data_IF_548618066559
#
_entry.id   IF_548618066559
#
_cell.length_a   1.000
_cell.length_b   1.000
_cell.length_c   1.000
_cell.angle_alpha   90.00
_cell.angle_beta   90.00
_cell.angle_gamma   90.00
#
_symmetry.space_group_name_H-M   'P 1'
#
loop_
_entity.id
_entity.type
_entity.pdbx_description
1 polymer ?
#
# COMPACT_ATOMS: atom_id res chain seq x y z
N UNK A 1 18.57 -8.53 -19.50
CA UNK A 1 19.77 -7.85 -19.93
C UNK A 1 20.32 -8.48 -18.30
N UNK A 2 21.58 -8.80 -18.36
CA UNK A 2 22.40 -8.97 -16.98
C UNK A 2 21.77 -8.72 -15.71
N UNK A 3 22.05 -9.35 -14.74
CA UNK A 3 21.86 -8.62 -13.40
C UNK A 3 22.58 -7.65 -12.95
N UNK A 4 24.10 -7.62 -13.16
CA UNK A 4 25.39 -7.07 -13.60
C UNK A 4 25.35 -5.98 -14.36
N UNK A 5 24.54 -5.82 -15.37
CA UNK A 5 24.37 -4.44 -16.45
C UNK A 5 22.87 -3.67 -15.90
N UNK A 6 21.95 -4.71 -15.37
CA UNK A 6 21.02 -3.77 -14.99
C UNK A 6 21.36 -2.31 -13.80
N UNK A 7 22.30 -3.45 -12.82
CA UNK A 7 22.69 -2.53 -11.70
C UNK A 7 24.16 -1.43 -12.09
N UNK A 8 24.90 -1.86 -12.71
CA UNK A 8 25.63 -0.81 -13.41
C UNK A 8 25.13 0.12 -14.21
N UNK A 9 24.03 0.12 -14.49
CA UNK A 9 23.53 1.39 -15.17
C UNK A 9 22.80 2.17 -14.45
N UNK A 10 22.29 1.57 -13.31
CA UNK A 10 21.60 2.07 -12.39
C UNK A 10 21.99 3.09 -11.76
N UNK A 11 23.18 2.16 -11.26
CA UNK A 11 24.35 3.10 -10.53
C UNK A 11 24.77 4.26 -11.71
N UNK A 12 25.41 4.18 -12.27
CA UNK A 12 25.75 5.26 -13.20
C UNK A 12 24.95 6.01 -13.22
N UNK A 13 23.29 6.09 -13.43
CA UNK A 13 22.38 6.80 -14.12
C UNK A 13 22.28 7.47 -12.43
N UNK A 14 22.72 6.87 -11.30
CA UNK A 14 21.93 7.74 -10.05
C UNK A 14 23.28 8.45 -9.46
N UNK A 15 24.75 8.27 -9.84
CA UNK A 15 25.70 9.10 -9.36
C UNK A 15 25.49 10.21 -9.72
N UNK A 16 26.03 11.36 -9.15
CA UNK A 16 25.65 12.84 -8.82
C UNK A 16 24.01 13.65 -9.03
N UNK A 17 23.17 12.82 -8.87
CA UNK A 17 21.62 12.50 -9.34
C UNK A 17 21.10 12.79 -7.37
N UNK A 18 21.68 11.66 -6.92
CA UNK A 18 21.35 11.55 -5.43
C UNK A 18 23.06 11.23 -4.76
N UNK A 19 22.30 11.48 -3.34
CA UNK A 19 23.38 11.50 -2.45
C UNK A 19 24.07 9.95 -2.19
N UNK A 20 25.46 9.25 -2.10
CA UNK A 20 26.10 8.61 -1.60
C UNK A 20 25.44 7.09 -1.60
N UNK A 21 24.63 7.81 0.07
CA UNK A 21 23.65 6.70 0.87
C UNK A 21 22.35 6.36 0.12
N UNK A 22 22.04 7.10 -0.67
CA UNK A 22 20.59 6.78 -1.60
C UNK A 22 20.98 6.00 -2.36
N UNK A 23 22.62 6.49 -2.99
CA UNK A 23 22.68 5.08 -4.00
C UNK A 23 23.00 3.90 -3.75
N UNK A 24 23.59 3.87 -2.90
CA UNK A 24 24.38 2.42 -2.09
C UNK A 24 22.78 1.72 -1.25
N UNK A 25 21.71 2.75 -1.07
CA UNK A 25 20.13 1.55 -0.52
C UNK A 25 19.77 1.50 -1.76
N UNK A 26 19.80 2.01 -2.45
CA UNK A 26 19.30 1.65 -4.10
C UNK A 26 19.52 0.40 -4.84
N UNK A 27 20.83 0.85 -4.45
CA UNK A 27 22.10 -0.83 -5.12
C UNK A 27 21.18 -2.11 -4.66
N UNK A 28 21.28 -1.89 -3.38
CA UNK A 28 21.13 -2.77 -2.10
C UNK A 28 20.27 -3.54 -2.65
N UNK A 29 18.60 -2.89 -2.57
CA UNK A 29 17.37 -2.49 -2.77
C UNK A 29 17.20 -3.78 -4.01
N UNK A 30 17.86 -3.25 -5.41
CA UNK A 30 17.36 -4.20 -6.58
C UNK A 30 18.01 -5.24 -6.83
N UNK A 31 19.55 -5.15 -5.90
CA UNK A 31 20.29 -6.20 -5.71
C UNK A 31 19.74 -7.31 -5.24
N UNK A 32 19.17 -7.50 -4.07
CA UNK A 32 18.44 -8.00 -3.24
C UNK A 32 17.20 -8.75 -3.77
N UNK A 33 16.45 -7.61 -4.26
CA UNK A 33 15.65 -8.09 -5.20
C UNK A 33 15.79 -9.43 -6.44
N UNK A 34 16.35 -8.61 -7.23
CA UNK A 34 17.04 -9.68 -8.03
C UNK A 34 17.41 -11.09 -7.59
N UNK A 35 18.44 -11.00 -7.00
CA UNK A 35 18.94 -12.60 -6.31
C UNK A 35 17.58 -13.08 -5.82
N UNK A 36 16.88 -12.65 -5.24
CA UNK A 36 15.51 -12.99 -4.69
C UNK A 36 14.62 -13.62 -5.75
N UNK A 37 14.29 -13.24 -7.14
CA UNK A 37 13.72 -13.91 -8.47
C UNK A 37 14.42 -14.79 -8.55
N UNK A 38 15.73 -14.80 -8.81
CA UNK A 38 16.87 -15.74 -9.41
C UNK A 38 16.80 -16.80 -8.35
N UNK A 39 16.74 -16.74 -6.87
CA UNK A 39 16.93 -17.70 -6.13
C UNK A 39 15.07 -18.49 -6.29
N UNK A 40 14.19 -18.06 -7.08
CA UNK A 40 12.67 -18.17 -7.14
C UNK A 40 12.70 -19.15 -8.32
N UNK A 41 13.67 -19.31 -9.34
CA UNK A 41 13.68 -20.19 -10.56
C UNK A 41 13.83 -19.70 -11.86
N UNK A 42 13.74 -17.90 -11.28
CA UNK A 42 13.41 -17.23 -12.74
C UNK A 42 14.95 -16.80 -13.34
N UNK A 43 15.03 -16.62 -14.57
CA UNK A 43 16.62 -16.09 -15.21
C UNK A 43 16.85 -14.66 -14.82
N UNK A 44 18.22 -14.52 -14.90
CA UNK A 44 18.22 -13.10 -14.54
C UNK A 44 17.71 -12.64 -15.75
N UNK A 45 17.55 -12.70 -16.96
CA UNK A 45 17.17 -11.48 -17.58
C UNK A 45 15.45 -11.62 -17.87
N UNK A 46 14.78 -12.83 -17.26
CA UNK A 46 13.12 -12.16 -17.07
C UNK A 46 13.26 -11.45 -15.67
N UNK A 47 14.13 -11.64 -14.77
CA UNK A 47 14.20 -10.61 -13.63
C UNK A 47 14.23 -9.18 -13.77
N UNK A 48 15.24 -8.96 -14.49
CA UNK A 48 15.60 -7.57 -14.83
C UNK A 48 14.62 -7.43 -15.79
N UNK A 49 14.06 -8.10 -16.67
CA UNK A 49 12.90 -7.30 -18.19
C UNK A 49 11.66 -7.08 -17.34
N UNK A 50 11.23 -7.78 -16.02
CA UNK A 50 9.96 -7.51 -14.73
C UNK A 50 10.35 -6.33 -14.66
N UNK A 51 11.64 -5.71 -14.24
CA UNK A 51 11.20 -4.15 -13.77
C UNK A 51 11.77 -3.57 -15.01
N UNK A 52 12.35 -3.67 -15.66
CA UNK A 52 12.35 -2.53 -17.06
C UNK A 52 13.76 -1.54 -17.04
N UNK A 53 13.05 -0.54 -17.81
CA UNK A 53 14.52 -0.18 -18.14
C UNK A 53 15.50 0.22 -16.99
N UNK A 54 16.51 0.27 -16.36
CA UNK A 54 17.21 0.96 -15.53
C UNK A 54 17.42 2.18 -14.78
N UNK A 55 17.02 3.07 -16.14
CA UNK A 55 16.91 4.48 -16.27
C UNK A 55 15.75 5.19 -16.03
N UNK A 56 14.79 4.85 -15.77
CA UNK A 56 13.44 5.01 -15.49
C UNK A 56 13.40 4.59 -14.14
N UNK A 57 13.54 3.81 -13.64
CA UNK A 57 13.70 3.36 -12.21
C UNK A 57 14.51 4.35 -12.02
N UNK A 58 15.69 4.55 -12.07
CA UNK A 58 16.60 6.02 -11.93
C UNK A 58 15.95 7.16 -11.61
N UNK A 59 15.37 7.57 -12.64
CA UNK A 59 14.50 8.70 -12.64
C UNK A 59 13.97 8.81 -11.40
N UNK A 60 12.56 8.04 -11.31
CA UNK A 60 11.94 8.02 -9.78
C UNK A 60 12.90 8.09 -9.00
N UNK A 61 13.86 7.01 -8.51
CA UNK A 61 14.53 7.43 -7.19
C UNK A 61 15.78 9.00 -7.30
N UNK A 62 15.89 9.28 -8.41
CA UNK A 62 16.18 10.76 -8.60
C UNK A 62 15.30 11.88 -7.96
N UNK A 63 14.29 11.97 -8.60
CA UNK A 63 12.71 12.74 -8.41
C UNK A 63 12.26 12.90 -7.06
N UNK A 64 12.51 11.49 -6.49
CA UNK A 64 12.08 10.95 -5.20
C UNK A 64 12.99 11.75 -3.97
N UNK A 65 14.50 11.33 -4.47
CA UNK A 65 16.13 12.27 -3.24
C UNK A 65 15.45 13.76 -3.42
N UNK A 66 15.26 14.60 -4.71
CA UNK A 66 15.30 15.98 -5.12
C UNK A 66 13.97 16.49 -3.93
N UNK A 67 13.17 15.69 -4.26
CA UNK A 67 12.45 16.32 -3.23
C UNK A 67 12.09 16.28 -1.86
N UNK A 68 12.87 14.86 -1.32
CA UNK A 68 13.32 15.27 0.03
C UNK A 68 14.10 15.87 0.70
N UNK A 69 15.28 16.39 -0.19
CA UNK A 69 16.16 17.34 0.15
C UNK A 69 15.66 18.76 -0.12
N UNK A 70 14.70 18.63 -0.79
CA UNK A 70 13.78 20.35 -0.96
C UNK A 70 12.99 20.57 0.61
N UNK A 71 12.31 19.60 0.79
CA UNK A 71 11.49 19.44 2.13
C UNK A 71 12.45 19.42 3.46
N UNK A 72 13.47 18.84 3.39
CA UNK A 72 14.45 19.08 4.27
C UNK A 72 15.34 20.25 4.67
N UNK A 73 15.13 21.07 3.59
CA UNK A 73 16.00 22.26 3.39
C UNK A 73 14.79 23.39 4.07
N UNK A 74 13.97 23.17 3.61
CA UNK A 74 12.86 24.33 3.90
C UNK A 74 12.72 24.18 5.80
N UNK A 75 12.68 22.65 6.41
CA UNK A 75 12.17 22.72 7.94
C UNK A 75 13.49 23.03 8.55
N UNK A 76 14.36 23.03 7.64
CA UNK A 76 15.87 23.78 8.96
C UNK A 76 15.95 25.51 8.68
N UNK A 77 15.12 25.98 7.91
CA UNK A 77 15.45 27.42 7.99
C UNK A 77 14.21 28.12 8.90
N UNK A 78 13.42 27.57 9.73
CA UNK A 78 12.47 27.68 10.57
C UNK A 78 13.36 27.80 12.13
N UNK A 79 14.39 27.66 12.61
CA UNK A 79 14.55 26.88 13.74
C UNK A 79 15.45 28.12 14.31
N UNK A 80 15.50 29.39 13.62
CA UNK A 80 16.31 30.80 14.23
C UNK A 80 15.70 31.79 14.73
N UNK A 81 14.47 31.98 15.29
CA UNK A 81 13.52 32.99 15.76
C UNK A 81 12.50 32.58 16.41
N UNK A 82 12.32 32.60 17.59
CA UNK A 82 11.06 33.37 18.55
C UNK A 82 10.05 32.23 18.85
N UNK A 83 10.30 31.93 20.49
CA UNK A 83 9.06 31.76 21.27
C UNK A 83 8.02 32.90 21.31
N UNK A 84 6.87 32.27 21.17
CA UNK A 84 5.73 32.17 21.68
C UNK A 84 4.66 31.21 21.67
N UNK A 85 3.89 31.11 22.87
CA UNK A 85 2.87 30.22 22.87
C UNK A 85 1.72 30.06 21.61
N UNK A 86 1.57 29.06 21.20
CA UNK A 86 -0.10 28.18 21.39
C UNK A 86 -0.04 26.60 20.79
N UNK A 87 -0.58 25.96 21.80
CA UNK A 87 -0.92 24.31 21.34
C UNK A 87 -1.58 24.67 20.39
N UNK A 88 -1.05 23.22 20.03
CA UNK A 88 -1.46 22.55 18.12
C UNK A 88 -2.94 21.71 18.38
N UNK A 89 -3.22 21.39 17.21
CA UNK A 89 -2.50 20.82 15.96
C UNK A 89 -2.33 21.68 14.81
N UNK A 90 -1.34 21.88 14.50
CA UNK A 90 -1.54 22.46 12.86
C UNK A 90 -1.40 20.90 12.03
N UNK A 91 -2.20 20.93 10.96
CA UNK A 91 -1.92 20.36 9.71
C UNK A 91 -0.75 19.90 9.12
N UNK A 92 -0.23 19.07 9.56
CA UNK A 92 0.59 17.86 9.57
C UNK A 92 0.57 17.46 7.95
N UNK A 93 0.85 17.61 7.05
CA UNK A 93 1.02 17.09 5.27
C UNK A 93 -0.08 16.11 5.32
N UNK A 94 -1.41 16.57 4.68
CA UNK A 94 -2.76 15.22 5.07
C UNK A 94 -2.88 14.63 3.17
N UNK A 95 -1.83 14.19 2.86
CA UNK A 95 -1.49 14.11 1.00
C UNK A 95 -1.45 12.09 0.99
N UNK A 96 -0.41 11.54 2.20
CA UNK A 96 -0.32 9.98 2.48
C UNK A 96 -0.65 9.48 3.59
N UNK A 97 -0.88 10.11 4.80
CA UNK A 97 -1.72 9.69 5.50
C UNK A 97 -3.26 9.55 5.27
N UNK A 98 -3.69 10.30 4.03
CA UNK A 98 -4.88 10.17 3.94
C UNK A 98 -5.76 9.06 2.94
N UNK A 99 -4.58 8.36 2.44
CA UNK A 99 -4.80 7.08 1.26
C UNK A 99 -4.61 5.92 2.12
N UNK A 100 -4.08 5.44 3.32
CA UNK A 100 -3.50 4.19 4.24
C UNK A 100 -5.14 4.59 5.50
N UNK A 101 -5.72 6.03 5.77
CA UNK A 101 -6.48 6.12 6.63
C UNK A 101 -7.75 5.79 5.61
N UNK A 102 -8.00 6.26 5.04
CA UNK A 102 -9.04 5.90 4.01
C UNK A 102 -9.41 4.70 3.69
N UNK A 103 -8.51 3.73 3.36
CA UNK A 103 -8.47 2.54 3.27
C UNK A 103 -8.80 1.76 5.00
N UNK A 104 -8.24 2.39 6.03
CA UNK A 104 -8.32 1.71 6.94
C UNK A 104 -10.04 1.91 7.28
N UNK A 105 -10.63 3.51 7.33
CA UNK A 105 -12.08 3.75 7.04
C UNK A 105 -12.89 2.93 6.63
N UNK A 106 -12.69 2.42 4.93
CA UNK A 106 -13.65 1.89 4.43
C UNK A 106 -13.59 0.13 4.62
N UNK A 107 -12.45 -0.69 5.41
CA UNK A 107 -12.15 -1.84 6.07
C UNK A 107 -13.29 -1.74 7.10
N UNK A 108 -13.13 -0.79 8.22
CA UNK A 108 -13.94 -0.20 9.16
C UNK A 108 -15.57 -0.42 8.83
N UNK A 109 -15.95 0.98 8.12
CA UNK A 109 -17.35 0.52 7.57
C UNK A 109 -17.54 -0.95 7.15
N UNK A 110 -16.85 -1.48 6.02
CA UNK A 110 -17.84 -2.77 5.45
C UNK A 110 -17.59 -3.80 6.67
N UNK A 111 -16.88 -4.02 7.62
CA UNK A 111 -16.80 -5.02 8.54
C UNK A 111 -18.00 -4.21 9.60
N UNK A 112 -18.45 -3.20 9.73
CA UNK A 112 -19.63 -2.57 10.48
C UNK A 112 -20.80 -3.34 9.49
N UNK A 113 -20.56 -2.90 8.55
CA UNK A 113 -21.99 -2.97 7.80
C UNK A 113 -22.47 -4.62 7.87
N UNK A 114 -21.28 -5.35 7.45
CA UNK A 114 -21.16 -7.08 7.95
C UNK A 114 -21.70 -7.41 9.03
N UNK A 115 -21.64 -6.89 9.99
CA UNK A 115 -21.54 -7.47 11.78
C UNK A 115 -23.22 -7.07 12.11
N UNK A 116 -23.62 -5.75 11.22
CA UNK A 116 -25.44 -5.51 10.81
C UNK A 116 -25.97 -6.53 10.29
N UNK A 117 -25.30 -6.70 9.33
CA UNK A 117 -26.28 -7.75 8.27
C UNK A 117 -26.33 -8.70 8.96
N UNK A 118 -25.09 -9.29 9.69
CA UNK A 118 -25.46 -10.84 10.25
C UNK A 118 -26.40 -10.80 11.67
N UNK A 119 -26.77 -9.43 11.93
CA UNK A 119 -27.72 -9.21 13.01
C UNK A 119 -29.02 -9.37 12.49
N UNK A 120 -29.10 -8.48 11.44
CA UNK A 120 -30.69 -8.53 10.71
C UNK A 120 -30.95 -9.80 10.21
N UNK A 121 -29.99 -10.92 9.26
CA UNK A 121 -29.91 -12.17 9.41
C UNK A 121 -30.33 -13.01 10.43
N UNK A 122 -29.86 -12.53 11.45
CA UNK A 122 -30.05 -13.29 12.72
C UNK A 122 -31.71 -13.23 13.34
N UNK A 123 -32.19 -12.09 13.90
CA UNK A 123 -32.94 -11.30 13.73
C UNK A 123 -34.17 -12.00 12.80
N UNK A 124 -34.17 -12.21 11.35
CA UNK A 124 -35.22 -12.90 10.88
C UNK A 124 -34.95 -13.82 10.46
N UNK A 125 -34.15 -15.00 11.15
CA UNK A 125 -33.63 -16.27 11.48
C UNK A 125 -35.08 -16.53 11.80
N UNK A 126 -35.10 -16.57 13.35
CA UNK A 126 -36.64 -17.39 13.75
C UNK A 126 -37.98 -17.00 13.17
N UNK A 127 -37.85 -15.93 12.91
CA UNK A 127 -39.65 -15.62 11.51
C UNK A 127 -39.34 -16.85 10.35
N UNK A 128 -38.30 -17.15 9.86
CA UNK A 128 -37.94 -18.04 8.70
C UNK A 128 -38.20 -19.29 8.92
N UNK A 129 -37.96 -19.53 9.81
CA UNK A 129 -38.00 -21.00 10.41
C UNK A 129 -39.49 -21.47 11.16
N UNK A 130 -40.22 -20.30 11.57
CA UNK A 130 -41.33 -20.25 11.48
C UNK A 130 -42.71 -20.39 10.34
N UNK A 131 -42.09 -19.55 9.48
CA UNK A 131 -42.59 -19.59 8.21
C UNK A 131 -42.50 -21.02 7.36
N UNK A 132 -40.99 -21.78 7.84
CA UNK A 132 -40.61 -23.11 7.13
C UNK A 132 -41.52 -23.89 8.35
N UNK A 133 -41.95 -24.03 9.00
CA UNK A 133 -42.53 -24.88 9.98
C UNK A 133 -44.28 -24.77 9.84
N UNK A 134 -44.74 -23.51 9.19
CA UNK A 134 -46.22 -23.62 8.37
C UNK A 134 -46.36 -23.94 7.09
N UNK A 135 -45.11 -23.52 6.54
CA UNK A 135 -44.89 -24.04 5.30
C UNK A 135 -45.13 -26.09 4.78
N UNK A 136 -43.94 -26.33 6.01
CA UNK A 136 -44.02 -27.97 6.29
C UNK A 136 -45.63 -28.23 6.33
N UNK A 137 -46.14 -27.78 7.63
CA UNK A 137 -47.28 -28.63 7.92
C UNK A 137 -48.32 -28.36 7.37
N UNK A 138 -48.48 -27.18 6.27
CA UNK A 138 -49.22 -26.79 4.54
C UNK A 138 -49.11 -27.83 3.75
N UNK A 139 -47.40 -28.10 3.72
CA UNK A 139 -47.05 -29.15 2.56
C UNK A 139 -47.44 -30.26 3.56
N UNK A 140 -47.66 -31.03 4.30
CA UNK A 140 -47.88 -32.18 4.78
C UNK A 140 -49.37 -32.79 4.94
N UNK A 141 -50.48 -31.48 5.17
CA UNK A 141 -51.75 -31.66 5.12
C UNK A 141 -52.30 -31.34 3.96
N UNK A 142 -51.44 -30.94 2.51
CA UNK A 142 -51.93 -30.49 1.47
C UNK A 142 -51.66 -31.38 0.54
N UNK A 143 -51.48 -32.67 0.86
CA UNK A 143 -51.11 -33.77 -0.10
C UNK A 143 -52.58 -34.46 -0.28
N UNK A 144 -53.57 -33.54 -0.26
CA UNK A 144 -55.16 -34.07 -1.44
C UNK A 144 -55.03 -32.77 -1.93
N UNK A 145 -54.87 -33.29 -3.22
CA UNK A 145 -55.34 -33.15 -4.45
C UNK A 145 -54.65 -33.39 -5.94
#
# INVERSE_FOLDING_TARGET
MSKKDFLRELRSYLTGKVSSGELEEAIRYYEKYLDGEVASGKSEAEATAGLGDPRIIGKSIADAAGRRSRHHSRNSSVNASQNRYEKKPEKGNWSRLKLYGAIGIVILLVLAVLIVLTRVIAFFFPLLVVVFVIALVLRRNGGLR
#
